data_IF_756953297367
#
_entry.id   IF_756953297367
#
_cell.length_a   1.000
_cell.length_b   1.000
_cell.length_c   1.000
_cell.angle_alpha   90.00
_cell.angle_beta   90.00
_cell.angle_gamma   90.00
#
_symmetry.space_group_name_H-M   'P 1'
#
loop_
_entity.id
_entity.type
_entity.pdbx_description
1 polymer ?
#
# COMPACT_ATOMS: atom_id res chain seq x y z
N UNK A 1 1.26 3.88 -14.28
CA UNK A 1 1.05 4.37 -13.52
C UNK A 1 1.97 5.75 -13.40
N UNK A 2 3.17 5.45 -13.93
CA UNK A 2 3.86 6.37 -14.13
C UNK A 2 4.52 7.35 -15.53
N UNK A 3 4.51 8.15 -16.08
CA UNK A 3 4.82 8.85 -16.82
C UNK A 3 6.80 8.25 -17.79
N UNK A 4 7.31 8.23 -16.33
CA UNK A 4 9.23 7.70 -16.43
C UNK A 4 8.97 6.60 -15.26
N UNK A 5 10.77 6.26 -15.54
CA UNK A 5 10.59 4.59 -15.20
C UNK A 5 11.78 5.40 -13.79
N UNK A 6 12.02 6.45 -13.88
CA UNK A 6 13.16 6.32 -12.38
C UNK A 6 12.21 7.62 -11.85
N UNK A 7 12.67 7.81 -10.27
CA UNK A 7 12.62 9.49 -9.64
C UNK A 7 14.10 9.77 -9.23
N UNK A 8 14.64 10.73 -9.21
CA UNK A 8 16.04 11.04 -9.23
C UNK A 8 16.36 12.07 -8.71
N UNK A 9 15.16 13.01 -8.79
CA UNK A 9 15.28 14.70 -8.16
C UNK A 9 14.21 15.29 -8.03
N UNK A 10 13.41 16.21 -7.07
CA UNK A 10 12.21 16.86 -6.85
C UNK A 10 11.52 17.62 -8.50
N UNK A 11 12.52 17.84 -9.14
CA UNK A 11 12.25 18.55 -10.43
C UNK A 11 12.36 17.68 -11.47
N UNK A 12 11.94 16.01 -11.76
CA UNK A 12 12.43 15.20 -12.37
C UNK A 12 11.53 14.89 -13.37
N UNK A 13 10.33 15.51 -13.35
CA UNK A 13 9.63 15.66 -14.17
C UNK A 13 8.52 14.46 -13.84
N UNK A 14 8.96 13.45 -12.72
CA UNK A 14 7.78 12.36 -12.51
C UNK A 14 6.40 12.82 -11.91
N UNK A 15 5.70 11.69 -12.91
CA UNK A 15 3.92 12.16 -12.77
C UNK A 15 3.39 11.19 -12.37
N UNK A 16 2.65 10.78 -11.49
CA UNK A 16 1.94 9.61 -11.37
C UNK A 16 0.23 9.46 -11.97
N UNK A 17 -0.23 9.09 -12.46
CA UNK A 17 -1.19 9.27 -13.05
C UNK A 17 -2.61 7.87 -12.23
N UNK A 18 -3.43 8.76 -11.54
CA UNK A 18 -4.43 8.10 -10.82
C UNK A 18 -4.11 7.09 -9.71
N UNK A 19 -2.89 7.69 -9.15
CA UNK A 19 -2.58 7.26 -8.10
C UNK A 19 -1.15 8.00 -7.21
N UNK A 20 -1.81 7.63 -5.57
CA UNK A 20 -0.54 8.54 -4.64
C UNK A 20 0.34 7.22 -3.72
N UNK A 21 1.52 7.53 -3.51
CA UNK A 21 2.40 6.31 -3.02
C UNK A 21 2.56 7.07 -1.47
N UNK A 22 2.35 6.53 -0.12
CA UNK A 22 2.53 7.13 0.99
C UNK A 22 3.46 6.05 1.79
N UNK A 23 4.22 6.03 3.05
CA UNK A 23 4.79 4.94 3.85
C UNK A 23 3.46 5.19 4.68
N UNK A 24 3.28 4.06 5.56
CA UNK A 24 2.50 4.41 7.04
C UNK A 24 3.61 4.85 8.04
N UNK A 25 5.10 4.79 8.16
CA UNK A 25 6.09 5.95 8.90
C UNK A 25 6.88 6.68 7.89
N UNK A 26 6.50 8.05 8.17
CA UNK A 26 7.16 9.39 7.72
C UNK A 26 8.30 8.93 7.43
N UNK A 27 8.80 8.61 9.23
CA UNK A 27 10.39 9.13 9.20
C UNK A 27 11.08 7.14 8.90
N UNK A 28 12.59 7.34 8.40
CA UNK A 28 13.28 6.50 8.44
C UNK A 28 13.24 5.82 10.04
N UNK A 29 13.24 4.43 10.42
CA UNK A 29 13.36 3.79 11.69
C UNK A 29 14.79 2.92 11.85
N UNK A 30 15.10 3.17 12.86
CA UNK A 30 16.71 2.29 13.07
C UNK A 30 16.59 1.11 12.36
N UNK A 31 17.34 1.06 11.91
CA UNK A 31 17.48 -0.93 11.24
C UNK A 31 16.32 -1.41 10.61
N UNK A 32 15.71 -0.43 10.22
CA UNK A 32 14.57 -0.75 9.29
C UNK A 32 13.28 -1.01 9.94
N UNK A 33 13.50 -1.06 11.30
CA UNK A 33 12.36 -1.75 12.03
C UNK A 33 11.41 -0.78 12.58
N UNK A 34 10.36 -0.78 12.52
CA UNK A 34 9.84 0.79 13.30
C UNK A 34 9.24 0.14 14.53
N UNK A 35 9.16 0.27 15.48
CA UNK A 35 8.79 -0.05 17.02
C UNK A 35 6.92 0.71 16.62
N UNK A 36 5.99 0.36 17.45
CA UNK A 36 4.78 0.26 17.47
C UNK A 36 3.98 1.50 18.13
N UNK A 37 5.11 2.22 19.03
CA UNK A 37 4.99 3.34 19.63
C UNK A 37 5.16 4.71 18.06
N UNK A 38 6.39 4.11 17.17
CA UNK A 38 6.72 5.03 16.38
C UNK A 38 5.40 5.01 15.34
N UNK A 39 4.73 3.86 14.95
CA UNK A 39 3.57 3.40 14.14
C UNK A 39 2.33 4.30 14.80
N UNK A 40 2.29 4.09 15.57
CA UNK A 40 1.03 4.97 16.64
C UNK A 40 1.07 6.22 16.47
N UNK A 41 2.54 7.07 17.11
CA UNK A 41 2.51 8.80 17.05
C UNK A 41 2.43 9.16 15.21
N UNK A 42 2.85 8.56 14.30
CA UNK A 42 3.12 8.75 13.01
C UNK A 42 1.42 8.56 12.49
N UNK A 43 0.70 7.55 12.78
CA UNK A 43 -0.47 7.81 12.52
C UNK A 43 -0.87 8.59 11.73
N UNK A 44 -0.98 9.95 12.28
CA UNK A 44 -2.46 11.15 12.70
C UNK A 44 -1.92 11.14 10.65
N UNK A 45 0.08 11.24 10.70
CA UNK A 45 -0.25 11.74 9.10
C UNK A 45 -1.34 11.25 8.01
N UNK A 46 -0.91 9.34 8.57
CA UNK A 46 -1.40 8.62 7.35
C UNK A 46 -3.17 8.82 7.50
N UNK A 47 -3.79 9.23 8.32
CA UNK A 47 -5.23 9.87 8.50
C UNK A 47 -5.65 10.91 7.85
N UNK A 48 -4.91 11.84 7.91
CA UNK A 48 -5.14 13.05 7.14
C UNK A 48 -4.84 13.01 5.75
N UNK A 49 -4.10 12.25 5.68
CA UNK A 49 -3.88 11.77 3.73
C UNK A 49 -4.60 10.81 3.19
N UNK A 50 -5.15 10.31 4.17
CA UNK A 50 -6.84 9.26 3.96
C UNK A 50 -8.15 10.04 3.97
N UNK A 51 -7.90 11.04 4.64
CA UNK A 51 -9.20 11.93 4.80
C UNK A 51 -9.29 12.95 3.33
N UNK A 52 -8.09 13.61 2.45
CA UNK A 52 -7.89 14.10 1.52
C UNK A 52 -8.07 12.94 0.51
N UNK A 53 -8.03 11.47 0.30
CA UNK A 53 -8.00 11.14 -0.98
C UNK A 53 -9.61 10.23 -1.02
N UNK A 54 -10.14 11.37 -1.44
CA UNK A 54 -11.88 10.78 -1.61
C UNK A 54 -12.03 9.85 -2.55
N UNK A 55 -11.51 10.10 -3.37
CA UNK A 55 -11.58 8.95 -4.55
C UNK A 55 -11.29 7.74 -4.42
N UNK A 56 -10.23 7.42 -3.51
CA UNK A 56 -9.60 6.36 -3.18
C UNK A 56 -10.67 4.64 -2.99
N UNK A 57 -10.42 4.26 -4.32
CA UNK A 57 -10.78 3.03 -4.31
C UNK A 57 -10.17 1.71 -3.71
N UNK A 58 -9.04 1.89 -4.38
CA UNK A 58 -8.12 0.33 -3.72
C UNK A 58 -6.82 0.67 -3.14
N UNK A 59 -6.50 0.34 -2.16
CA UNK A 59 -4.75 0.39 -1.43
C UNK A 59 -3.88 -0.78 -1.97
N UNK A 60 -3.45 -0.31 -2.28
CA UNK A 60 -2.10 -1.53 -2.57
C UNK A 60 -0.89 -1.76 -1.62
N UNK A 61 -1.01 -2.54 -0.66
CA UNK A 61 -0.29 -2.23 0.47
C UNK A 61 1.33 -3.28 0.00
N UNK A 62 2.48 -2.72 -0.14
CA UNK A 62 3.27 -2.93 -0.17
C UNK A 62 3.86 -3.85 0.73
N UNK A 63 4.07 -5.24 1.36
CA UNK A 63 4.78 -5.57 2.31
C UNK A 63 3.55 -5.55 3.64
N UNK A 64 4.01 -6.80 4.76
CA UNK A 64 3.05 -6.78 5.85
C UNK A 64 3.04 -5.65 7.22
N UNK A 65 3.91 -4.34 7.19
CA UNK A 65 4.04 -3.09 7.78
C UNK A 65 2.86 -2.81 7.29
N UNK A 66 2.99 -2.25 6.23
CA UNK A 66 1.73 -1.30 5.13
C UNK A 66 0.49 -2.07 5.69
N UNK A 67 0.33 -3.35 5.03
CA UNK A 67 -1.01 -3.97 5.39
C UNK A 67 -2.11 -4.32 6.55
N UNK A 68 -0.72 -4.37 7.25
CA UNK A 68 -0.98 -4.16 9.11
C UNK A 68 -1.70 -2.96 9.65
N UNK A 69 -1.00 -1.98 9.03
CA UNK A 69 -0.64 -0.31 9.12
C UNK A 69 -2.29 -0.46 8.48
N UNK A 70 -2.79 -0.48 7.25
CA UNK A 70 -4.03 0.60 6.76
C UNK A 70 -4.88 -0.59 7.81
N UNK A 71 -5.20 -2.07 7.76
CA UNK A 71 -5.87 -2.60 8.47
C UNK A 71 -6.50 -1.96 9.65
N UNK A 72 -5.39 -1.66 10.71
CA UNK A 72 -5.73 -1.25 11.54
C UNK A 72 -5.99 0.81 12.00
N UNK A 73 -5.51 0.93 10.88
CA UNK A 73 -6.67 2.42 10.61
C UNK A 73 -8.14 1.82 9.99
N UNK A 74 -8.41 0.66 9.37
CA UNK A 74 -9.59 0.70 9.39
C UNK A 74 -10.62 0.06 10.73
N UNK A 75 -9.83 -0.56 11.27
CA UNK A 75 -10.40 -1.39 12.51
C UNK A 75 -11.05 -0.06 13.59
N UNK A 76 -10.11 0.81 13.62
CA UNK A 76 -10.70 2.31 14.61
C UNK A 76 -12.26 2.47 14.13
N UNK A 77 -12.56 2.50 13.02
CA UNK A 77 -13.94 3.25 12.66
C UNK A 77 -15.07 1.72 12.13
N UNK A 78 -14.13 0.76 11.87
CA UNK A 78 -15.45 -0.60 11.72
C UNK A 78 -14.78 -1.90 12.83
N UNK A 79 -15.75 -2.94 13.35
CA UNK A 79 -15.68 -4.16 13.74
C UNK A 79 -14.65 -4.95 13.17
N UNK A 80 -13.49 -4.94 12.85
CA UNK A 80 -12.97 -5.86 11.88
C UNK A 80 -12.18 -6.93 12.98
N UNK A 81 -12.00 -8.34 12.28
CA UNK A 81 -10.95 -9.26 12.94
C UNK A 81 -9.51 -8.92 12.56
N UNK A 82 -8.42 -8.70 12.36
CA UNK A 82 -7.00 -8.28 11.93
C UNK A 82 -6.77 -10.34 11.18
N UNK A 83 -7.28 -11.05 11.99
CA UNK A 83 -6.67 -12.10 11.23
C UNK A 83 -7.87 -12.95 10.18
N UNK A 84 -9.08 -12.13 9.68
CA UNK A 84 -9.92 -12.59 8.81
C UNK A 84 -9.20 -11.96 7.41
N UNK A 85 -7.79 -11.34 7.79
CA UNK A 85 -7.25 -10.65 6.85
C UNK A 85 -6.20 -11.03 6.15
N UNK A 86 -5.35 -12.46 5.81
CA UNK A 86 -4.15 -12.85 5.65
C UNK A 86 -3.39 -12.18 5.04
N UNK A 87 -2.42 -12.11 5.50
CA UNK A 87 -1.16 -11.34 4.18
C UNK A 87 -0.66 -12.31 3.38
N UNK A 88 -0.41 -11.43 1.78
CA UNK A 88 0.22 -12.92 1.04
C UNK A 88 0.40 -12.37 -0.21
N UNK A 89 1.07 -12.48 -0.78
CA UNK A 89 1.07 -11.39 -2.40
C UNK A 89 -0.61 -11.77 -3.43
N UNK A 90 -0.37 -10.93 -4.08
CA UNK A 90 -1.55 -10.21 -4.73
C UNK A 90 -3.15 -11.31 -4.24
N UNK A 91 -3.11 -11.31 -2.61
CA UNK A 91 -4.53 -11.26 -2.26
C UNK A 91 -4.97 -9.76 -1.86
N UNK A 92 -6.30 -9.71 -2.20
CA UNK A 92 -7.32 -8.69 -1.85
C UNK A 92 -8.84 -8.84 -1.43
N UNK A 93 -8.74 -7.96 -0.71
CA UNK A 93 -10.17 -8.08 -0.09
C UNK A 93 -10.72 -6.89 -0.13
N UNK A 94 -11.83 -7.06 0.03
CA UNK A 94 -13.11 -5.54 0.08
C UNK A 94 -13.26 -5.69 1.64
N UNK A 95 -13.09 -4.31 2.27
CA UNK A 95 -13.14 -3.67 3.68
C UNK A 95 -14.81 -3.34 3.65
N UNK A 96 -14.98 -3.00 4.96
CA UNK A 96 -16.25 -2.42 5.34
C UNK A 96 -16.59 -1.06 4.89
N UNK A 97 -15.44 -0.60 4.81
CA UNK A 97 -15.85 1.17 4.00
C UNK A 97 -15.67 1.43 2.59
N UNK A 98 -15.80 -0.16 1.78
CA UNK A 98 -16.23 0.21 0.32
C UNK A 98 -15.15 0.10 -0.63
N UNK A 99 -13.79 0.28 0.17
CA UNK A 99 -12.45 0.07 -0.45
C UNK A 99 -11.83 -1.51 -0.58
N UNK A 100 -11.23 -1.72 -1.34
CA UNK A 100 -10.44 -2.66 -1.51
C UNK A 100 -9.11 -2.53 -0.85
N UNK A 101 -8.84 -3.59 -0.57
CA UNK A 101 -7.25 -3.55 0.20
C UNK A 101 -6.52 -4.50 -0.38
N UNK A 102 -5.28 -4.13 -0.88
CA UNK A 102 -4.70 -5.59 -2.05
C UNK A 102 -3.27 -5.67 -1.67
N UNK A 103 -2.64 -6.59 -0.72
CA UNK A 103 -1.37 -7.05 -0.52
C UNK A 103 -0.48 -7.71 -1.71
N UNK A 104 0.22 -7.23 -1.02
CA UNK A 104 1.44 -7.54 -1.94
C UNK A 104 2.92 -7.84 -1.04
N UNK A 105 3.96 -8.72 -1.41
CA UNK A 105 5.37 -8.35 -1.07
C UNK A 105 6.21 -7.42 -1.26
N UNK A 106 6.76 -6.47 -0.29
CA UNK A 106 7.61 -5.23 -0.93
C UNK A 106 8.41 -5.73 -1.69
N UNK A 107 8.76 -5.19 -2.70
CA UNK A 107 9.88 -4.98 -3.64
C UNK A 107 11.54 -4.49 -2.91
N UNK A 108 11.55 -4.53 -1.81
CA UNK A 108 12.85 -4.79 -1.48
C UNK A 108 14.34 -5.21 -1.93
N UNK A 109 15.40 -5.31 -1.79
CA UNK A 109 16.32 -5.72 -2.64
C UNK A 109 16.32 -6.99 -1.84
N UNK A 110 16.32 -7.50 -0.66
CA UNK A 110 16.34 -8.39 -0.10
C UNK A 110 15.28 -9.56 -0.87
N UNK A 111 14.07 -9.25 -1.13
CA UNK A 111 12.55 -9.81 -1.58
C UNK A 111 13.02 -10.30 -2.78
N UNK A 112 13.38 -9.27 -3.87
CA UNK A 112 14.35 -9.39 -4.91
C UNK A 112 15.15 -10.82 -5.14
N UNK A 113 16.36 -10.37 -4.17
CA UNK A 113 17.55 -11.10 -4.19
C UNK A 113 17.48 -12.87 -3.76
N UNK A 114 15.99 -12.63 -3.30
CA UNK A 114 15.79 -14.11 -2.69
C UNK A 114 14.72 -14.78 -3.89
N UNK A 115 14.20 -13.95 -4.54
CA UNK A 115 13.02 -14.72 -5.44
C UNK A 115 11.67 -14.18 -4.73
N UNK A 116 11.36 -13.99 -3.42
CA UNK A 116 10.36 -13.72 -3.02
C UNK A 116 9.31 -13.08 -3.95
N UNK A 117 9.68 -12.20 -4.49
CA UNK A 117 8.93 -11.22 -5.62
C UNK A 117 10.03 -11.36 -6.65
N UNK A 118 9.55 -11.31 -7.65
CA UNK A 118 10.41 -10.30 -9.17
C UNK A 118 9.61 -9.56 -9.90
N UNK A 119 9.90 -9.51 -11.17
CA UNK A 119 9.19 -8.63 -11.86
C UNK A 119 7.81 -8.97 -12.44
N UNK A 120 7.98 -10.14 -13.07
CA UNK A 120 6.66 -10.62 -13.65
C UNK A 120 5.74 -10.61 -12.75
N UNK A 121 5.49 -11.10 -11.48
CA UNK A 121 5.06 -11.31 -10.10
C UNK A 121 4.47 -9.80 -10.03
N UNK A 122 5.38 -8.85 -10.09
CA UNK A 122 4.56 -7.41 -9.59
C UNK A 122 4.03 -6.89 -11.35
N UNK A 123 4.05 -6.91 -12.26
CA UNK A 123 3.51 -6.54 -13.18
C UNK A 123 2.13 -7.17 -13.45
N UNK A 124 2.32 -8.67 -13.11
CA UNK A 124 0.74 -9.17 -13.13
C UNK A 124 0.16 -8.21 -11.70
N UNK A 125 0.73 -8.43 -10.26
CA UNK A 125 -0.18 -7.48 -9.63
C UNK A 125 -0.86 -6.22 -10.03
N UNK A 126 0.20 -5.58 -10.47
CA UNK A 126 -0.22 -4.28 -11.00
C UNK A 126 -1.46 -4.30 -12.50
N UNK A 127 -0.98 -5.17 -13.08
CA UNK A 127 -1.99 -5.54 -14.20
C UNK A 127 -3.91 -6.05 -13.45
N UNK A 128 -3.54 -6.77 -12.58
CA UNK A 128 -4.70 -7.03 -11.62
C UNK A 128 -5.14 -6.25 -10.99
N UNK A 129 -4.34 -5.34 -10.39
CA UNK A 129 -5.21 -3.87 -9.50
C UNK A 129 -5.80 -3.32 -10.84
N UNK A 130 -4.88 -2.74 -11.74
CA UNK A 130 -5.52 -1.97 -13.18
C UNK A 130 -7.20 -2.19 -13.74
N UNK A 131 -6.83 -4.07 -14.06
CA UNK A 131 -8.10 -4.56 -14.20
C UNK A 131 -9.56 -4.20 -13.36
N UNK A 132 -9.31 -4.23 -11.73
CA UNK A 132 -10.17 -4.35 -10.69
C UNK A 132 -10.44 -2.73 -10.88
N UNK A 133 -9.69 -1.77 -11.21
CA UNK A 133 -10.33 -0.42 -11.35
C UNK A 133 -10.46 0.37 -12.15
N UNK A 134 -10.95 -1.11 -13.40
CA UNK A 134 -11.57 -0.79 -14.47
C UNK A 134 -13.39 -1.10 -14.56
N UNK A 135 -13.16 -2.43 -13.87
CA UNK A 135 -14.79 -2.94 -13.36
C UNK A 135 -15.42 -2.28 -12.49
N UNK A 136 -14.74 -1.60 -11.58
CA UNK A 136 -15.19 -0.26 -10.40
C UNK A 136 -15.62 0.86 -11.00
N UNK A 137 -15.60 1.10 -12.42
CA UNK A 137 -15.85 2.40 -12.69
C UNK A 137 -16.72 2.21 -14.07
N UNK A 138 -17.22 0.99 -14.20
CA UNK A 138 -18.51 0.52 -15.50
C UNK A 138 -19.59 0.31 -14.08
#
# INVERSE_FOLDING_TARGET
>A
ITNQPTSEALTDGLEMKDAFMTPILKCVPPFDKPTANELKQCSVFFEEEMSVLKNLKIILALGKIGFDGYLKYIRRSYNIKMKDYAFGHNKNYTLPNGKTLWASYHPSPRNVNTGRINEAMMVELLNNVNKKLRDEKN
#
